data_IF_771065228633
#
_entry.id   IF_771065228633
#
_cell.length_a   1.000
_cell.length_b   1.000
_cell.length_c   1.000
_cell.angle_alpha   90.00
_cell.angle_beta   90.00
_cell.angle_gamma   90.00
#
_symmetry.space_group_name_H-M   'P 1'
#
loop_
_entity.id
_entity.type
_entity.pdbx_description
1 polymer ?
#
# COMPACT_ATOMS: atom_id res chain seq x y z
N UNK A 1 -32.26 1.18 -21.71
CA UNK A 1 -30.51 1.21 -21.53
C UNK A 1 -29.85 1.39 -20.61
N UNK A 2 -29.82 0.57 -19.09
CA UNK A 2 -29.42 1.00 -18.41
C UNK A 2 -27.88 1.05 -18.46
N UNK A 3 -27.28 2.24 -17.54
CA UNK A 3 -26.06 2.26 -17.47
C UNK A 3 -24.98 1.17 -17.10
N UNK A 4 -23.93 1.18 -17.41
CA UNK A 4 -22.79 -0.12 -16.57
C UNK A 4 -23.03 0.48 -15.04
N UNK A 5 -23.01 -1.15 -14.45
CA UNK A 5 -22.95 -0.67 -13.48
C UNK A 5 -21.64 -0.74 -12.62
N UNK A 6 -20.74 0.51 -12.38
CA UNK A 6 -19.82 0.49 -11.91
C UNK A 6 -19.24 0.33 -10.79
N UNK A 7 -18.69 -1.01 -10.78
CA UNK A 7 -18.00 -1.59 -9.59
C UNK A 7 -17.13 -0.57 -8.79
N UNK A 8 -17.05 -0.37 -8.08
CA UNK A 8 -16.73 0.70 -6.48
C UNK A 8 -15.37 0.08 -6.52
N UNK A 9 -14.02 0.45 -6.92
CA UNK A 9 -12.90 -0.85 -6.44
C UNK A 9 -12.05 -0.50 -4.99
N UNK A 10 -12.94 0.97 -4.70
CA UNK A 10 -12.38 0.77 -3.19
C UNK A 10 -12.97 -0.15 -1.87
N UNK A 11 -13.74 -0.89 -2.79
CA UNK A 11 -13.68 -2.55 -2.18
C UNK A 11 -12.96 -3.43 -2.23
N UNK A 12 -11.37 -3.24 -2.71
CA UNK A 12 -10.52 -4.47 -2.64
C UNK A 12 -9.49 -4.32 -2.21
N UNK A 13 -8.77 -3.26 -1.77
CA UNK A 13 -7.65 -3.06 -0.83
C UNK A 13 -7.50 -2.70 0.63
N UNK A 14 -8.93 -1.69 1.20
CA UNK A 14 -9.24 -1.60 2.16
C UNK A 14 -9.61 -2.77 3.11
N UNK A 15 -10.38 -4.28 2.56
CA UNK A 15 -10.79 -5.20 2.96
C UNK A 15 -9.10 -5.91 2.74
N UNK A 16 -8.36 -5.89 2.08
CA UNK A 16 -7.31 -6.51 2.31
C UNK A 16 -6.52 -6.37 3.35
N UNK A 17 -6.34 -5.27 4.00
CA UNK A 17 -5.37 -5.27 4.98
C UNK A 17 -6.25 -5.72 6.22
N UNK A 18 -7.53 -5.85 5.97
CA UNK A 18 -8.69 -6.15 7.51
C UNK A 18 -8.56 -7.82 7.04
N UNK A 19 -8.35 -8.12 6.04
CA UNK A 19 -8.21 -9.67 5.58
C UNK A 19 -6.98 -10.48 5.89
N UNK A 20 -6.12 -9.75 5.97
CA UNK A 20 -4.71 -9.96 6.67
C UNK A 20 -4.63 -9.62 7.91
N UNK A 21 -5.47 -9.11 8.71
CA UNK A 21 -5.76 -9.42 9.76
C UNK A 21 -6.14 -10.11 10.73
N UNK A 22 -7.33 -10.45 10.07
CA UNK A 22 -8.31 -11.31 10.24
C UNK A 22 -7.03 -12.78 10.08
N UNK A 23 -6.65 -12.79 8.89
CA UNK A 23 -5.80 -14.01 8.84
C UNK A 23 -4.55 -14.68 9.97
N UNK A 24 -4.03 -12.95 10.47
CA UNK A 24 -3.03 -12.93 11.36
C UNK A 24 -3.75 -13.69 12.63
N UNK A 25 -5.31 -13.37 13.13
CA UNK A 25 -6.05 -13.78 14.06
C UNK A 25 -6.23 -15.27 14.70
N UNK A 26 -5.46 -15.61 13.29
CA UNK A 26 -6.29 -17.63 12.92
C UNK A 26 -5.12 -18.40 13.84
N UNK A 27 -5.02 -18.62 14.48
CA UNK A 27 -4.27 -19.84 15.87
C UNK A 27 -3.24 -20.06 15.29
N UNK A 28 -3.62 -21.13 14.12
CA UNK A 28 -2.19 -21.88 13.36
C UNK A 28 -1.08 -21.08 12.96
N UNK A 29 -1.74 -19.66 12.50
CA UNK A 29 -0.79 -18.85 11.97
C UNK A 29 0.21 -18.13 12.92
N UNK A 30 -0.98 -17.72 14.41
CA UNK A 30 -0.01 -17.20 15.61
C UNK A 30 1.39 -18.36 16.00
N UNK A 31 0.51 -19.73 16.08
CA UNK A 31 1.59 -20.66 16.32
C UNK A 31 2.97 -20.38 15.64
N UNK A 32 3.05 -20.13 13.86
CA UNK A 32 4.25 -20.21 13.72
C UNK A 32 5.22 -19.09 14.19
N UNK A 33 4.46 -18.56 14.76
CA UNK A 33 5.52 -17.40 15.88
C UNK A 33 6.45 -18.67 16.86
N UNK A 34 7.72 -17.90 16.31
CA UNK A 34 9.49 -18.93 16.99
C UNK A 34 9.60 -20.04 16.31
N UNK A 35 8.81 -19.98 15.18
CA UNK A 35 9.97 -21.20 14.19
C UNK A 35 10.40 -20.97 13.36
N UNK A 36 11.10 -21.52 12.22
CA UNK A 36 11.97 -20.66 11.33
C UNK A 36 11.03 -19.66 10.65
N UNK A 37 9.58 -19.98 10.51
CA UNK A 37 8.50 -19.20 9.63
C UNK A 37 7.91 -17.70 10.37
N UNK A 38 8.36 -18.17 11.34
CA UNK A 38 8.23 -16.25 12.46
C UNK A 38 8.18 -15.02 11.28
N UNK A 39 9.70 -14.82 10.40
CA UNK A 39 9.35 -14.16 9.08
C UNK A 39 8.76 -13.81 8.17
N UNK A 40 8.06 -14.72 7.80
CA UNK A 40 6.64 -14.95 7.46
C UNK A 40 5.37 -14.35 8.08
N UNK A 41 5.52 -14.22 9.55
CA UNK A 41 4.57 -13.59 10.18
C UNK A 41 5.14 -12.24 10.38
N UNK A 42 6.18 -11.61 10.37
CA UNK A 42 6.85 -10.49 10.37
C UNK A 42 6.02 -9.70 8.80
N UNK A 43 6.36 -10.45 8.00
CA UNK A 43 6.00 -9.57 6.48
C UNK A 43 4.16 -9.94 6.50
N UNK A 44 3.81 -10.93 7.47
CA UNK A 44 2.17 -10.74 6.90
C UNK A 44 1.76 -9.43 7.72
N UNK A 45 2.08 -9.28 8.72
CA UNK A 45 2.04 -8.01 10.10
C UNK A 45 2.28 -6.66 8.95
N UNK A 46 3.35 -6.96 8.44
CA UNK A 46 3.85 -5.45 7.78
C UNK A 46 2.70 -5.18 6.39
N UNK A 47 1.98 -6.38 5.79
CA UNK A 47 0.74 -5.98 4.91
C UNK A 47 -0.26 -5.41 5.59
N UNK A 48 -0.06 -6.27 6.78
CA UNK A 48 -1.49 -5.52 6.88
C UNK A 48 -2.06 -4.28 8.25
N UNK A 49 -0.46 -3.97 8.25
CA UNK A 49 -0.37 -2.68 9.55
C UNK A 49 0.47 -1.40 8.85
N UNK A 50 1.64 -1.76 7.99
CA UNK A 50 2.45 -1.42 7.54
C UNK A 50 3.00 -0.70 6.67
N UNK A 51 3.98 0.30 6.50
CA UNK A 51 4.15 0.93 5.27
C UNK A 51 5.42 0.59 4.49
N UNK A 52 5.58 1.34 3.21
CA UNK A 52 7.16 0.83 2.54
C UNK A 52 7.84 1.58 3.57
N UNK A 53 8.03 2.57 4.33
CA UNK A 53 8.90 3.34 5.21
C UNK A 53 9.37 2.11 6.37
N UNK A 54 8.37 1.58 6.80
CA UNK A 54 8.36 0.15 8.18
C UNK A 54 9.47 -0.96 7.28
N UNK A 55 9.20 -1.26 5.80
CA UNK A 55 9.72 -2.67 5.16
C UNK A 55 11.34 -1.69 5.28
N UNK A 56 11.56 -0.90 5.13
CA UNK A 56 12.82 0.01 4.85
C UNK A 56 13.57 0.40 5.91
N UNK A 57 13.14 0.18 7.20
CA UNK A 57 13.13 0.55 8.63
C UNK A 57 13.73 -0.87 9.46
N UNK A 58 13.17 -2.03 8.45
CA UNK A 58 13.68 -3.53 9.01
C UNK A 58 13.87 -4.20 8.11
N UNK A 59 14.55 -4.08 7.02
CA UNK A 59 15.01 -5.00 5.95
C UNK A 59 15.86 -6.16 6.28
N UNK A 60 16.59 -5.54 7.78
CA UNK A 60 17.46 -6.79 8.03
C UNK A 60 16.78 -7.69 9.04
N UNK A 61 15.49 -7.58 9.58
CA UNK A 61 14.82 -8.75 10.25
C UNK A 61 14.21 -9.06 9.06
N UNK A 62 13.37 -8.71 8.13
CA UNK A 62 12.68 -8.94 7.08
C UNK A 62 12.81 -9.77 5.66
N UNK A 63 11.99 -10.70 5.20
CA UNK A 63 13.09 -11.08 3.84
C UNK A 63 12.84 -10.08 2.72
N UNK A 64 13.96 -10.72 2.34
CA UNK A 64 13.72 -9.27 0.68
C UNK A 64 12.37 -9.71 -0.10
N UNK A 65 11.36 -8.34 -0.41
CA UNK A 65 10.49 -8.32 -1.61
C UNK A 65 10.94 -9.07 -2.48
N UNK A 66 9.94 -9.65 -3.04
CA UNK A 66 9.89 -9.38 -5.05
C UNK A 66 9.35 -8.31 -5.29
N UNK A 67 9.66 -7.87 -6.53
CA UNK A 67 8.85 -7.10 -7.20
C UNK A 67 7.43 -6.89 -7.37
N UNK A 68 6.85 -7.60 -7.41
CA UNK A 68 5.44 -7.72 -6.70
C UNK A 68 4.96 -7.74 -5.69
N UNK A 69 5.70 -7.93 -4.64
CA UNK A 69 5.31 -7.75 -3.14
C UNK A 69 5.44 -6.33 -3.31
N UNK A 70 6.73 -5.59 -3.43
CA UNK A 70 7.14 -3.85 -3.29
C UNK A 70 6.18 -3.08 -3.65
N UNK A 71 5.71 -3.28 -4.96
CA UNK A 71 5.05 -3.13 -5.72
C UNK A 71 3.09 -2.63 -4.79
N UNK A 72 3.01 -3.90 -4.24
CA UNK A 72 1.88 -3.99 -2.96
C UNK A 72 1.72 -3.07 -2.05
N UNK A 73 2.87 -3.36 -1.63
CA UNK A 73 3.15 -2.76 -0.53
C UNK A 73 2.97 -1.06 -0.35
N UNK A 74 4.01 -0.26 -1.47
CA UNK A 74 3.81 0.91 -2.06
C UNK A 74 2.18 1.26 -2.50
N UNK A 75 1.58 0.57 -3.02
CA UNK A 75 0.01 0.86 -3.18
C UNK A 75 -0.53 0.67 -1.84
N UNK A 76 -0.46 -0.05 -1.13
CA UNK A 76 -1.15 -0.03 0.66
C UNK A 76 -0.39 1.00 1.30
N UNK A 77 0.83 1.70 0.98
CA UNK A 77 1.62 3.07 1.25
C UNK A 77 0.35 4.03 1.19
N UNK A 78 0.34 4.30 -0.33
CA UNK A 78 -0.42 5.50 -0.73
C UNK A 78 -1.90 5.25 -0.28
N UNK A 79 -3.07 3.76 0.13
CA UNK A 79 -3.80 3.91 0.38
C UNK A 79 -4.17 4.65 1.76
N UNK A 80 -3.48 3.88 3.06
CA UNK A 80 -3.34 4.20 4.09
C UNK A 80 -3.01 5.76 4.20
N UNK A 81 -2.41 6.58 3.49
CA UNK A 81 -2.17 8.32 3.63
C UNK A 81 -3.18 8.93 3.13
N UNK A 82 -4.21 8.29 1.98
CA UNK A 82 -4.84 8.81 1.81
C UNK A 82 -5.98 8.40 2.34
N UNK A 83 -6.51 7.60 3.32
CA UNK A 83 -7.43 8.09 4.20
C UNK A 83 -7.13 8.70 5.54
N UNK A 84 -5.87 8.78 5.50
CA UNK A 84 -5.43 9.43 6.87
C UNK A 84 -5.92 11.33 6.29
N UNK A 85 -5.61 11.47 5.25
CA UNK A 85 -5.19 12.96 4.41
C UNK A 85 -5.93 12.60 2.91
N UNK A 86 -6.98 13.80 2.37
CA UNK A 86 -7.49 14.01 1.19
C UNK A 86 -6.58 14.64 0.46
N UNK A 87 -5.54 15.43 0.85
CA UNK A 87 -4.47 16.26 0.11
C UNK A 87 -2.90 15.86 0.45
N UNK A 88 -2.75 15.13 -0.24
CA UNK A 88 -1.33 14.09 -0.20
C UNK A 88 0.05 15.11 -0.86
N UNK A 89 0.81 16.13 -1.00
CA UNK A 89 2.21 16.58 -0.95
C UNK A 89 2.53 15.63 -1.43
N UNK A 90 3.23 16.06 -2.82
CA UNK A 90 4.66 14.90 -3.46
C UNK A 90 5.94 14.61 -2.56
N UNK A 91 5.92 15.89 -1.91
CA UNK A 91 7.15 15.37 -1.13
C UNK A 91 7.20 13.96 -0.04
N UNK A 92 6.18 14.44 0.77
CA UNK A 92 5.79 13.13 1.78
C UNK A 92 5.67 12.17 1.09
N UNK A 93 4.57 12.10 -0.16
CA UNK A 93 4.83 10.52 -1.14
C UNK A 93 6.05 9.98 -1.79
N UNK A 94 6.68 11.22 -1.65
CA UNK A 94 8.15 10.58 -2.87
C UNK A 94 8.69 10.01 -1.67
N UNK A 95 8.73 10.95 -0.10
CA UNK A 95 9.67 10.20 0.85
C UNK A 95 9.24 8.65 1.07
N UNK A 96 7.92 8.68 1.00
CA UNK A 96 6.96 7.38 1.72
C UNK A 96 6.86 6.14 0.61
N UNK A 97 7.60 6.15 -0.07
CA UNK A 97 7.18 5.59 -1.57
C UNK A 97 8.79 5.36 -1.71
N UNK A 98 9.90 5.90 -1.32
CA UNK A 98 11.25 6.16 -1.79
C UNK A 98 11.53 6.44 -3.45
N UNK A 99 10.53 7.34 -3.93
CA UNK A 99 10.58 7.62 -5.34
C UNK A 99 11.50 8.96 -5.42
N UNK A 100 12.39 9.25 -5.99
CA UNK A 100 13.39 10.21 -6.64
C UNK A 100 12.95 11.53 -7.31
N UNK A 101 11.97 11.40 -7.91
CA UNK A 101 11.36 12.60 -8.90
C UNK A 101 10.08 12.32 -9.30
N UNK A 102 9.64 13.44 -9.73
CA UNK A 102 7.70 13.88 -9.37
C UNK A 102 7.16 12.80 -10.80
N UNK A 103 8.29 12.74 -11.87
CA UNK A 103 7.22 12.06 -13.21
C UNK A 103 7.35 10.43 -12.58
N UNK A 104 8.33 9.90 -11.93
CA UNK A 104 8.39 8.53 -11.19
C UNK A 104 6.96 8.48 -10.27
N UNK A 105 6.96 9.52 -9.36
CA UNK A 105 5.61 9.72 -8.46
C UNK A 105 4.55 9.59 -9.29
N UNK A 106 4.04 10.52 -10.14
CA UNK A 106 2.92 10.82 -10.72
C UNK A 106 3.02 9.57 -11.66
N UNK A 107 4.03 8.53 -12.66
CA UNK A 107 3.71 7.55 -13.47
C UNK A 107 3.47 6.44 -12.25
N UNK A 108 3.68 6.29 -11.42
CA UNK A 108 3.31 5.33 -10.29
C UNK A 108 1.96 5.14 -9.78
N UNK A 109 1.55 6.53 -9.43
CA UNK A 109 0.46 7.36 -9.03
C UNK A 109 -0.86 6.82 -10.41
N UNK A 110 -0.72 7.10 -11.62
CA UNK A 110 -2.09 6.75 -12.22
C UNK A 110 -1.46 5.52 -12.65
N UNK A 111 -0.34 4.43 -12.97
CA UNK A 111 -0.56 3.08 -13.78
C UNK A 111 -0.88 2.49 -12.14
N UNK A 112 -0.05 2.11 -11.54
CA UNK A 112 0.10 1.27 -10.20
C UNK A 112 -1.27 1.91 -9.23
N UNK A 113 -1.34 3.36 -9.43
CA UNK A 113 -2.51 3.70 -8.02
C UNK A 113 -4.43 3.13 -8.51
N UNK A 114 -4.12 4.51 -9.36
CA UNK A 114 -5.27 4.95 -9.82
C UNK A 114 -5.90 3.96 -11.25
N UNK A 115 -5.53 3.57 -11.78
CA UNK A 115 -5.96 2.20 -12.64
C UNK A 115 -5.90 1.04 -12.46
N UNK A 116 -5.61 0.87 -11.39
CA UNK A 116 -5.64 -0.42 -10.33
C UNK A 116 -6.57 0.00 -9.81
N UNK A 117 -7.22 0.81 -9.62
CA UNK A 117 -8.42 1.36 -8.88
C UNK A 117 -8.16 0.93 -7.48
N UNK A 118 -7.45 1.32 -7.22
CA UNK A 118 -7.01 1.60 -5.78
C UNK A 118 -7.19 2.84 -5.01
N UNK A 119 -6.60 3.70 -5.42
CA UNK A 119 -7.42 5.24 -5.13
C UNK A 119 -8.14 6.22 -6.51
N UNK A 120 -8.44 7.24 -6.13
CA UNK A 120 -8.79 8.04 -7.30
C UNK A 120 -8.73 9.71 -6.57
N UNK A 121 -8.51 10.44 -7.70
CA UNK A 121 -8.51 11.80 -7.31
C UNK A 121 -7.49 12.46 -8.51
N UNK A 122 -7.59 13.64 -8.23
CA UNK A 122 -6.44 14.23 -9.21
C UNK A 122 -4.97 14.78 -9.11
N UNK A 123 -3.95 14.69 -10.06
CA UNK A 123 -2.85 15.07 -9.47
C UNK A 123 -2.83 16.46 -10.06
N UNK A 124 -2.43 17.36 -9.34
CA UNK A 124 -2.10 18.76 -9.11
C UNK A 124 -0.29 19.20 -9.48
N UNK A 125 -0.06 19.29 -9.99
CA UNK A 125 1.23 19.60 -10.24
C UNK A 125 2.08 21.16 -9.73
N UNK A 126 0.94 22.20 -10.04
CA UNK A 126 1.13 23.09 -9.88
C UNK A 126 1.21 23.17 -8.43
N UNK A 127 0.11 22.89 -7.71
CA UNK A 127 0.28 22.65 -6.40
C UNK A 127 1.37 21.48 -5.55
N UNK A 128 1.83 20.41 -6.06
CA UNK A 128 2.74 19.27 -6.02
C UNK A 128 2.25 18.03 -5.14
N UNK A 129 0.61 18.39 -5.79
CA UNK A 129 -0.24 17.26 -4.57
C UNK A 129 -1.24 16.74 -5.40
N UNK A 130 -1.35 15.45 -4.73
CA UNK A 130 -2.54 14.49 -4.83
C UNK A 130 -3.26 14.90 -4.27
N UNK A 131 -4.94 14.81 -4.49
CA UNK A 131 -6.06 15.24 -4.14
C UNK A 131 -7.43 14.04 -4.15
N UNK A 132 -7.61 13.22 -3.22
CA UNK A 132 -8.20 12.12 -3.21
C UNK A 132 -9.49 12.21 -2.51
#
# INVERSE_FOLDING_TARGET
MAPPRHRDPRRHFAPLALRLSEILAVPNVVELGGTENSVYLDMLRLFAHGTWSDYKSNVDRLPQLVPDQALKLKQLTVLTLAETNKVLPYDQLMQELDVTNVRELEDFLINECMYAGIVRGKLDQLRRCFEV
#
